data_IF_853658508454
#
_entry.id   IF_853658508454
#
_cell.length_a   1.000
_cell.length_b   1.000
_cell.length_c   1.000
_cell.angle_alpha   90.00
_cell.angle_beta   90.00
_cell.angle_gamma   90.00
#
_symmetry.space_group_name_H-M   'P 1'
#
loop_
_entity.id
_entity.type
_entity.pdbx_description
1 polymer ?
#
# COMPACT_ATOMS: atom_id res chain seq x y z
N UNK A 1 66.40 79.46 -13.05
CA UNK A 1 66.21 78.55 -11.55
C UNK A 1 65.02 78.82 -11.25
N UNK A 2 64.66 77.40 -11.97
CA UNK A 2 63.24 77.31 -11.69
C UNK A 2 63.21 76.66 -10.38
N UNK A 3 62.63 76.83 -8.97
CA UNK A 3 61.89 75.89 -8.55
C UNK A 3 61.24 74.79 -8.64
N UNK A 4 61.79 73.60 -8.22
CA UNK A 4 60.94 72.34 -8.50
C UNK A 4 60.55 71.91 -7.16
N UNK A 5 58.96 72.09 -7.17
CA UNK A 5 58.78 71.86 -5.64
C UNK A 5 58.57 70.05 -5.38
N UNK A 6 59.07 70.01 -4.58
CA UNK A 6 59.56 68.49 -3.83
C UNK A 6 58.42 68.18 -3.19
N UNK A 7 57.66 67.49 -3.88
CA UNK A 7 56.29 66.65 -3.29
C UNK A 7 56.90 65.91 -1.90
N UNK A 8 56.78 66.38 -0.71
CA UNK A 8 57.02 65.05 0.37
C UNK A 8 55.27 64.67 0.54
N UNK A 9 55.55 63.42 -0.12
CA UNK A 9 54.36 62.06 -0.25
C UNK A 9 55.38 60.71 0.19
N UNK A 10 55.23 60.45 1.33
CA UNK A 10 56.40 59.26 1.25
C UNK A 10 55.13 57.95 1.25
N UNK A 11 54.16 58.09 -0.08
CA UNK A 11 53.06 57.28 -0.37
C UNK A 11 53.90 56.19 -1.23
N UNK A 12 54.17 55.00 -0.16
CA UNK A 12 54.76 54.01 -0.97
C UNK A 12 53.93 53.26 -1.79
N UNK A 13 53.69 53.16 -3.25
CA UNK A 13 52.91 52.52 -4.27
C UNK A 13 52.63 51.21 -3.75
N UNK A 14 51.47 51.02 -3.96
CA UNK A 14 51.06 49.75 -3.90
C UNK A 14 50.93 49.09 -1.90
N UNK A 15 50.81 50.07 -1.29
CA UNK A 15 50.77 50.22 0.29
C UNK A 15 49.51 49.29 0.83
N UNK A 16 47.96 49.67 -0.28
CA UNK A 16 47.33 48.40 0.12
C UNK A 16 47.82 46.85 0.03
N UNK A 17 48.52 46.63 -0.51
CA UNK A 17 48.75 44.97 -1.11
C UNK A 17 49.65 44.72 0.14
N UNK A 18 50.40 44.97 0.74
CA UNK A 18 51.21 44.78 2.18
C UNK A 18 50.54 44.26 3.38
N UNK A 19 49.49 43.81 3.15
CA UNK A 19 48.50 43.40 3.96
C UNK A 19 48.72 42.12 5.36
N UNK A 20 48.99 42.73 6.32
CA UNK A 20 49.74 41.40 6.97
C UNK A 20 48.71 40.03 7.36
N UNK A 21 49.61 39.83 7.12
CA UNK A 21 48.92 37.52 7.66
C UNK A 21 48.92 36.66 8.58
N UNK A 22 47.46 36.76 9.47
CA UNK A 22 48.01 36.14 11.14
C UNK A 22 49.07 35.48 10.90
N UNK A 23 49.40 34.96 11.97
CA UNK A 23 50.16 33.48 13.19
C UNK A 23 49.54 32.38 12.50
N UNK A 24 48.52 32.55 13.01
CA UNK A 24 47.13 31.45 12.88
C UNK A 24 46.58 30.77 11.58
N UNK A 25 47.23 31.76 10.53
CA UNK A 25 46.49 31.10 9.40
C UNK A 25 47.77 30.34 8.63
N UNK A 26 47.15 28.89 7.99
CA UNK A 26 47.53 27.88 7.71
C UNK A 26 48.72 28.30 6.82
N UNK A 27 49.93 27.33 6.37
CA UNK A 27 51.15 27.84 5.48
C UNK A 27 50.68 27.84 4.41
N UNK A 28 49.90 26.53 3.96
CA UNK A 28 49.75 26.43 2.36
C UNK A 28 49.26 28.34 2.23
N UNK A 29 48.23 28.30 2.88
CA UNK A 29 47.22 30.12 3.05
C UNK A 29 48.06 31.27 2.92
N UNK A 30 48.57 30.77 3.77
CA UNK A 30 49.66 32.46 4.01
C UNK A 30 50.24 32.23 2.89
N UNK A 31 51.09 31.36 2.18
CA UNK A 31 52.13 31.15 1.30
C UNK A 31 51.28 31.88 -0.34
N UNK A 32 50.51 31.12 -0.59
CA UNK A 32 49.41 31.74 -1.44
C UNK A 32 49.04 33.14 -0.96
N UNK A 33 48.57 33.67 0.10
CA UNK A 33 48.08 35.10 0.17
C UNK A 33 49.59 35.94 -0.15
N UNK A 34 50.67 35.47 -0.05
CA UNK A 34 52.21 36.45 -0.20
C UNK A 34 52.36 36.67 -1.57
N UNK A 35 51.77 35.63 -2.25
CA UNK A 35 52.36 35.40 -3.85
C UNK A 35 51.01 36.55 -4.05
N UNK A 36 50.26 36.39 -4.11
CA UNK A 36 48.68 37.50 -4.37
C UNK A 36 49.20 38.51 -4.09
N UNK A 37 49.70 38.99 -2.92
CA UNK A 37 50.44 40.66 -2.82
C UNK A 37 51.20 40.64 -3.59
N UNK A 38 52.54 39.70 -4.39
CA UNK A 38 53.47 40.13 -5.04
C UNK A 38 52.25 40.46 -6.79
N UNK A 39 51.73 39.32 -6.79
CA UNK A 39 50.79 40.15 -8.02
C UNK A 39 50.37 41.33 -7.85
N UNK A 40 49.70 42.00 -7.31
CA UNK A 40 49.02 42.45 -7.18
C UNK A 40 49.89 44.21 -7.38
N UNK A 41 51.05 44.10 -6.69
CA UNK A 41 52.13 45.18 -6.61
C UNK A 41 52.57 44.80 -8.50
N UNK A 42 52.66 43.90 -9.42
CA UNK A 42 52.91 44.12 -10.69
C UNK A 42 51.44 44.56 -11.49
N UNK A 43 50.62 45.00 -10.98
CA UNK A 43 49.11 45.81 -11.59
C UNK A 43 50.17 47.28 -12.20
N UNK A 44 49.53 47.73 -13.29
CA UNK A 44 49.96 48.75 -14.21
C UNK A 44 49.56 49.96 -13.60
N UNK A 45 50.62 50.69 -13.35
CA UNK A 45 50.45 52.13 -13.23
C UNK A 45 48.96 52.51 -13.74
N UNK A 46 47.81 53.87 -13.29
CA UNK A 46 47.36 54.22 -13.87
C UNK A 46 47.57 55.36 -15.00
N UNK A 47 47.16 56.18 -16.07
CA UNK A 47 47.37 56.70 -16.92
C UNK A 47 48.62 57.79 -16.45
N UNK A 48 47.90 58.26 -15.33
CA UNK A 48 49.01 59.39 -14.56
C UNK A 48 49.89 58.85 -13.76
N UNK A 49 50.41 58.05 -14.25
CA UNK A 49 51.52 57.28 -13.44
C UNK A 49 51.46 56.90 -11.89
N UNK A 50 50.74 57.06 -11.42
CA UNK A 50 50.09 55.94 -9.76
C UNK A 50 49.63 54.97 -10.11
N UNK A 51 50.03 54.47 -8.51
CA UNK A 51 49.36 53.11 -8.61
C UNK A 51 48.04 52.81 -7.90
N UNK A 52 47.40 51.88 -9.00
CA UNK A 52 46.35 51.43 -8.74
C UNK A 52 45.68 51.42 -7.21
N UNK A 53 44.74 51.98 -6.89
CA UNK A 53 43.81 51.64 -5.51
C UNK A 53 43.52 50.06 -5.45
N UNK A 54 43.34 49.72 -4.37
CA UNK A 54 42.52 48.54 -4.24
C UNK A 54 41.21 48.32 -4.77
N UNK A 55 40.24 49.59 -4.88
CA UNK A 55 39.20 49.57 -5.40
C UNK A 55 39.38 49.30 -6.83
N UNK A 56 40.23 49.61 -7.52
CA UNK A 56 39.91 50.01 -9.09
C UNK A 56 41.06 48.55 -9.04
N UNK A 57 41.97 47.65 -8.47
CA UNK A 57 42.58 46.56 -8.66
C UNK A 57 41.01 45.85 -8.52
N UNK A 58 40.52 45.70 -7.66
CA UNK A 58 39.17 45.31 -7.33
C UNK A 58 38.07 44.87 -8.04
N UNK A 59 38.08 46.35 -9.08
CA UNK A 59 37.14 46.55 -9.96
C UNK A 59 37.44 45.73 -11.72
N UNK A 60 39.00 45.51 -11.60
CA UNK A 60 39.10 45.42 -12.69
C UNK A 60 39.63 43.16 -12.43
N UNK A 61 39.28 42.96 -11.60
CA UNK A 61 38.91 41.75 -11.08
C UNK A 61 37.93 41.30 -11.21
N UNK A 62 36.77 41.97 -11.21
CA UNK A 62 35.13 41.45 -11.22
C UNK A 62 35.01 41.28 -9.56
N UNK A 63 35.50 41.89 -8.69
CA UNK A 63 35.35 41.49 -7.01
C UNK A 63 34.78 42.82 -6.36
N UNK A 64 34.69 42.25 -4.93
CA UNK A 64 34.49 43.21 -4.14
C UNK A 64 35.75 43.54 -3.69
N UNK A 65 35.93 44.95 -3.14
CA UNK A 65 37.17 45.49 -2.28
C UNK A 65 37.57 44.92 -1.15
N UNK A 66 36.51 44.19 -0.64
CA UNK A 66 36.58 43.66 0.61
C UNK A 66 37.01 42.08 0.52
N UNK A 67 36.41 41.72 -0.66
CA UNK A 67 37.00 40.44 -1.00
C UNK A 67 38.50 40.33 -1.32
N UNK A 68 38.73 41.24 -1.44
CA UNK A 68 40.39 41.42 -2.32
C UNK A 68 41.10 41.63 -1.09
N UNK A 69 40.98 42.64 -0.30
CA UNK A 69 41.42 42.76 1.42
C UNK A 69 41.20 41.59 1.96
N UNK A 70 40.44 41.12 1.98
CA UNK A 70 40.31 39.54 2.77
C UNK A 70 40.99 37.98 2.13
N UNK A 71 41.04 37.94 1.13
CA UNK A 71 42.10 37.33 -0.37
C UNK A 71 43.64 37.88 0.20
N UNK A 72 43.85 38.85 0.18
CA UNK A 72 45.45 39.19 0.73
C UNK A 72 45.63 39.05 1.65
N UNK A 73 44.67 39.10 2.97
CA UNK A 73 45.11 39.04 4.72
C UNK A 73 45.08 37.28 4.62
N UNK A 74 44.72 36.56 3.63
CA UNK A 74 44.65 34.97 3.67
C UNK A 74 43.27 34.49 4.79
N UNK A 75 42.53 35.51 4.58
CA UNK A 75 41.28 35.34 5.58
C UNK A 75 39.78 34.15 5.21
N UNK A 76 40.14 34.51 3.68
CA UNK A 76 39.11 33.92 2.56
C UNK A 76 40.33 33.27 1.31
N UNK A 77 40.29 32.37 0.92
CA UNK A 77 40.52 31.56 -0.30
C UNK A 77 39.70 32.02 -1.60
N UNK A 78 40.55 32.74 -1.95
CA UNK A 78 39.67 32.81 -4.08
C UNK A 78 39.49 31.95 -4.69
N UNK A 79 38.16 31.89 -5.33
CA UNK A 79 38.17 30.86 -6.19
C UNK A 79 39.45 30.47 -7.25
N UNK A 80 39.77 29.90 -7.93
CA UNK A 80 40.72 29.49 -8.93
C UNK A 80 40.80 30.26 -9.87
N UNK A 81 38.98 30.83 -10.63
CA UNK A 81 39.39 31.44 -11.52
C UNK A 81 39.61 33.13 -11.19
N UNK A 82 39.31 33.23 -9.90
CA UNK A 82 39.95 35.14 -9.22
C UNK A 82 41.74 35.08 -9.70
N UNK A 83 42.36 33.80 -9.05
CA UNK A 83 44.04 33.40 -9.08
C UNK A 83 44.33 33.66 -10.59
N UNK A 84 43.58 32.81 -11.55
CA UNK A 84 44.00 33.08 -12.87
C UNK A 84 43.81 34.33 -13.52
N UNK A 85 42.77 34.99 -13.12
CA UNK A 85 42.51 36.45 -13.71
C UNK A 85 43.71 37.55 -13.42
N UNK A 86 43.90 37.34 -11.85
CA UNK A 86 45.30 38.09 -11.34
C UNK A 86 46.12 38.06 -11.82
N UNK A 87 46.73 36.60 -11.93
CA UNK A 87 48.01 36.14 -12.94
C UNK A 87 48.12 36.79 -14.49
N UNK A 88 46.73 36.69 -14.93
CA UNK A 88 47.18 36.80 -16.39
C UNK A 88 47.21 38.59 -16.29
N UNK A 89 46.42 39.62 -15.57
CA UNK A 89 46.51 40.81 -15.51
C UNK A 89 47.38 40.84 -15.13
N UNK A 90 48.37 40.86 -14.12
CA UNK A 90 49.60 41.15 -13.75
C UNK A 90 50.89 40.90 -14.82
N UNK A 91 50.37 40.07 -15.76
CA UNK A 91 51.43 39.36 -16.58
C UNK A 91 51.23 40.42 -17.60
N UNK A 92 49.86 40.82 -18.30
CA UNK A 92 49.57 41.52 -19.06
C UNK A 92 50.37 43.33 -18.91
N UNK A 93 50.34 43.42 -17.98
CA UNK A 93 50.48 44.84 -17.13
C UNK A 93 52.27 45.15 -16.86
N UNK A 94 52.79 43.86 -16.70
CA UNK A 94 54.52 44.11 -15.65
C UNK A 94 55.08 43.55 -17.67
N UNK A 95 54.52 43.11 -18.60
CA UNK A 95 55.48 42.31 -19.52
C UNK A 95 55.75 41.34 -19.30
N UNK A 96 55.39 40.50 -18.57
CA UNK A 96 55.46 39.22 -17.69
C UNK A 96 55.94 38.99 -16.31
N UNK A 97 54.58 38.39 -15.66
CA UNK A 97 55.13 37.92 -14.75
C UNK A 97 55.94 37.33 -14.22
N UNK A 98 56.30 36.59 -15.11
CA UNK A 98 57.32 35.15 -14.86
C UNK A 98 59.05 35.70 -14.40
N UNK A 99 59.17 37.22 -14.89
CA UNK A 99 60.13 38.04 -14.85
C UNK A 99 60.19 38.20 -13.04
N UNK A 100 59.12 38.24 -12.14
CA UNK A 100 58.74 38.21 -10.84
C UNK A 100 58.93 36.89 -10.17
N UNK A 101 59.42 35.65 -10.58
CA UNK A 101 58.88 34.11 -10.55
C UNK A 101 57.95 33.77 -10.04
N UNK A 102 56.94 34.73 -10.34
CA UNK A 102 55.51 34.06 -9.82
C UNK A 102 54.54 33.40 -11.61
N UNK A 103 54.89 32.16 -11.63
CA UNK A 103 54.66 31.05 -12.29
C UNK A 103 52.55 31.01 -11.80
N UNK A 104 52.01 30.30 -13.25
CA UNK A 104 50.59 29.88 -12.82
C UNK A 104 51.02 28.81 -12.05
N UNK A 105 51.39 28.00 -13.15
CA UNK A 105 51.01 27.02 -12.03
C UNK A 105 51.81 26.59 -10.48
N UNK A 106 52.78 27.34 -10.07
CA UNK A 106 53.04 27.75 -8.42
C UNK A 106 51.96 28.09 -7.76
N UNK A 107 51.12 29.18 -8.61
CA UNK A 107 50.24 29.46 -8.23
C UNK A 107 48.71 28.77 -7.90
N UNK A 108 48.88 27.66 -9.16
CA UNK A 108 47.65 26.70 -8.60
C UNK A 108 47.97 25.41 -7.49
N UNK A 109 49.10 25.33 -7.39
CA UNK A 109 50.21 24.22 -6.46
C UNK A 109 49.81 25.01 -4.87
N UNK A 110 50.05 25.80 -4.68
CA UNK A 110 49.67 26.50 -3.41
C UNK A 110 48.22 26.72 -3.53
N UNK A 111 47.38 27.37 -4.29
CA UNK A 111 45.84 26.98 -4.06
C UNK A 111 45.16 25.58 -3.83
N UNK A 112 45.73 24.84 -4.43
CA UNK A 112 45.72 22.74 -3.92
C UNK A 112 46.08 23.10 -2.58
N UNK A 113 47.61 23.41 -2.48
CA UNK A 113 47.80 23.25 -0.96
C UNK A 113 46.39 23.85 0.44
N UNK A 114 46.65 24.66 -0.34
CA UNK A 114 45.62 26.12 0.79
C UNK A 114 43.98 25.47 0.89
N UNK A 115 43.93 25.15 -0.14
CA UNK A 115 42.49 24.62 -0.33
C UNK A 115 42.27 22.94 0.49
N UNK A 116 43.53 22.39 0.30
CA UNK A 116 43.35 21.07 1.43
C UNK A 116 43.76 21.40 2.92
N UNK A 117 44.34 22.64 3.25
CA UNK A 117 44.42 23.01 4.51
C UNK A 117 43.01 23.38 5.30
N UNK A 118 42.20 23.83 4.28
CA UNK A 118 41.20 24.95 4.41
C UNK A 118 39.89 23.81 5.45
N UNK A 119 39.32 22.92 5.82
CA UNK A 119 38.97 22.29 7.42
C UNK A 119 39.12 21.19 7.49
N UNK A 120 39.52 20.09 8.56
CA UNK A 120 39.52 19.06 9.06
C UNK A 120 37.95 18.46 8.57
N UNK A 121 36.86 19.64 8.96
CA UNK A 121 35.19 18.75 9.02
C UNK A 121 35.25 18.81 7.38
N UNK A 122 35.53 19.67 6.74
CA UNK A 122 34.95 19.72 5.50
C UNK A 122 35.79 17.99 4.73
N UNK A 123 36.97 17.51 4.89
CA UNK A 123 37.60 16.19 4.94
C UNK A 123 36.16 15.59 5.12
N UNK A 124 36.16 15.34 6.23
CA UNK A 124 34.86 14.48 7.49
C UNK A 124 33.24 14.30 6.64
N UNK A 125 33.47 15.38 6.42
CA UNK A 125 32.07 15.79 5.59
C UNK A 125 32.00 15.45 4.10
N UNK A 126 32.87 15.42 3.76
CA UNK A 126 33.19 14.84 2.47
C UNK A 126 33.39 13.45 2.08
N UNK A 127 34.21 12.45 3.13
CA UNK A 127 34.00 11.20 2.92
C UNK A 127 32.31 10.77 3.77
N UNK A 128 32.21 11.45 4.95
CA UNK A 128 30.48 10.95 5.15
C UNK A 128 29.68 10.82 4.02
N UNK A 129 29.63 12.31 3.19
CA UNK A 129 28.70 12.05 1.74
C UNK A 129 29.02 11.40 0.80
N UNK A 130 30.22 10.51 0.83
CA UNK A 130 30.57 9.46 0.05
C UNK A 130 30.08 7.93 0.57
N UNK A 131 30.53 8.23 1.79
CA UNK A 131 29.50 6.87 2.65
C UNK A 131 27.88 6.98 2.64
N UNK A 132 27.46 7.93 2.38
CA UNK A 132 25.83 8.10 2.19
C UNK A 132 25.44 7.71 0.56
N UNK A 133 26.21 8.29 -0.12
CA UNK A 133 26.56 8.08 -1.61
C UNK A 133 25.99 6.48 -2.02
N UNK A 134 26.57 6.02 -1.70
CA UNK A 134 27.42 4.55 -1.23
C UNK A 134 26.00 3.85 -0.88
N UNK A 135 26.03 4.16 -0.24
CA UNK A 135 24.48 3.29 0.99
C UNK A 135 23.19 3.82 0.19
N UNK A 136 23.11 4.79 -0.38
CA UNK A 136 21.82 4.96 -1.24
C UNK A 136 22.16 4.82 -2.76
N UNK A 137 23.09 4.29 -3.29
CA UNK A 137 23.28 3.37 -4.39
C UNK A 137 22.92 1.83 -3.56
N UNK A 138 23.40 1.14 -2.64
CA UNK A 138 23.24 -0.05 -2.31
C UNK A 138 21.54 -0.65 -1.90
N UNK A 139 21.20 0.46 -0.95
CA UNK A 139 19.60 0.61 -0.95
C UNK A 139 19.11 0.33 -2.20
N UNK A 140 19.35 1.42 -2.98
CA UNK A 140 18.78 1.33 -4.48
C UNK A 140 18.72 0.02 -5.32
N UNK A 141 19.97 -0.63 -5.39
CA UNK A 141 19.97 -2.12 -5.72
C UNK A 141 19.28 -2.91 -5.32
N UNK A 142 19.18 -3.05 -3.85
CA UNK A 142 18.65 -3.98 -3.02
C UNK A 142 16.83 -3.18 -3.54
N UNK A 143 16.21 -2.40 -3.91
CA UNK A 143 14.85 -1.93 -3.90
C UNK A 143 14.76 -2.18 -5.06
N UNK A 144 15.76 -2.66 -6.52
CA UNK A 144 15.18 -2.80 -7.65
C UNK A 144 15.17 -4.78 -7.66
N UNK A 145 16.15 -4.74 -7.16
CA UNK A 145 15.86 -6.64 -6.62
C UNK A 145 14.65 -7.01 -6.30
N UNK A 146 14.44 -6.53 -4.80
CA UNK A 146 13.19 -6.85 -4.36
C UNK A 146 11.66 -6.52 -5.50
N UNK A 147 11.69 -5.41 -6.02
CA UNK A 147 10.92 -4.97 -7.28
C UNK A 147 10.61 -5.92 -8.38
N UNK A 148 11.85 -6.75 -9.03
CA UNK A 148 12.29 -7.98 -9.56
C UNK A 148 11.30 -8.83 -8.93
N UNK A 149 11.65 -9.51 -7.66
CA UNK A 149 11.43 -10.60 -7.02
C UNK A 149 9.59 -10.72 -7.03
N UNK A 150 9.14 -9.42 -6.84
CA UNK A 150 7.78 -8.84 -6.25
C UNK A 150 7.12 -9.37 -7.87
N UNK A 151 7.43 -8.90 -8.52
CA UNK A 151 6.67 -9.17 -10.30
C UNK A 151 7.15 -10.73 -10.30
N UNK A 152 8.02 -11.40 -10.06
CA UNK A 152 8.17 -13.11 -10.35
C UNK A 152 6.91 -13.46 -9.68
N UNK A 153 6.89 -12.87 -8.13
CA UNK A 153 5.99 -14.14 -7.45
C UNK A 153 4.47 -13.39 -7.84
N UNK A 154 4.20 -12.22 -8.24
CA UNK A 154 2.61 -12.12 -8.93
C UNK A 154 2.72 -12.40 -10.14
N UNK A 155 3.65 -13.08 -11.24
CA UNK A 155 3.41 -13.61 -12.41
C UNK A 155 2.70 -15.05 -11.60
N UNK A 156 3.59 -15.34 -11.06
CA UNK A 156 3.12 -17.32 -10.75
C UNK A 156 1.90 -17.07 -9.58
N UNK A 157 1.41 -15.85 -8.43
CA UNK A 157 0.19 -16.31 -8.54
C UNK A 157 -0.87 -16.02 -9.46
N UNK A 158 -0.75 -15.16 -10.58
CA UNK A 158 -1.50 -15.12 -11.62
C UNK A 158 -1.82 -16.36 -12.41
N UNK A 159 -0.69 -17.32 -12.27
CA UNK A 159 -0.62 -18.82 -12.99
C UNK A 159 -1.30 -19.68 -11.83
N UNK A 160 -1.14 -19.46 -10.78
CA UNK A 160 -1.76 -20.22 -10.00
C UNK A 160 -3.34 -20.24 -9.79
N UNK A 161 -3.56 -18.66 -9.62
CA UNK A 161 -4.94 -18.50 -9.95
C UNK A 161 -5.92 -19.08 -11.46
N UNK A 162 -5.07 -18.96 -12.68
CA UNK A 162 -5.79 -19.42 -13.33
C UNK A 162 -5.63 -20.71 -13.71
N UNK A 163 -4.85 -21.66 -13.11
CA UNK A 163 -5.15 -23.00 -13.19
C UNK A 163 -5.43 -23.14 -11.71
N UNK A 164 -6.40 -22.90 -10.56
CA UNK A 164 -7.08 -23.46 -10.09
C UNK A 164 -8.43 -22.92 -10.67
N UNK A 165 -8.56 -22.14 -11.67
CA UNK A 165 -9.80 -22.12 -11.84
C UNK A 165 -10.19 -23.08 -13.00
N UNK A 166 -9.03 -23.45 -14.08
CA UNK A 166 -9.29 -24.49 -14.77
C UNK A 166 -9.77 -26.06 -13.40
N UNK A 167 -8.99 -26.38 -12.87
CA UNK A 167 -9.09 -27.33 -11.72
C UNK A 167 -10.69 -27.76 -11.08
N UNK A 168 -10.86 -26.08 -11.32
CA UNK A 168 -13.08 -25.84 -10.33
C UNK A 168 -13.40 -26.42 -11.26
N UNK A 169 -13.27 -25.71 -12.91
CA UNK A 169 -14.26 -26.40 -13.70
C UNK A 169 -14.04 -27.97 -14.46
N UNK A 170 -13.35 -28.67 -14.13
CA UNK A 170 -12.84 -30.04 -14.55
C UNK A 170 -13.28 -30.97 -13.53
N UNK A 171 -13.63 -30.52 -11.74
CA UNK A 171 -14.15 -30.85 -11.01
C UNK A 171 -15.64 -30.92 -11.16
N UNK A 172 -16.17 -29.48 -11.47
CA UNK A 172 -17.37 -29.71 -11.80
C UNK A 172 -17.88 -30.45 -13.51
N UNK A 173 -16.92 -30.22 -14.47
CA UNK A 173 -17.31 -31.15 -15.46
C UNK A 173 -17.69 -33.15 -14.64
N UNK A 174 -16.63 -33.17 -13.87
CA UNK A 174 -16.70 -35.01 -13.52
C UNK A 174 -17.74 -34.89 -12.89
N UNK A 175 -17.95 -34.40 -12.05
CA UNK A 175 -19.50 -33.94 -10.54
C UNK A 175 -20.91 -34.06 -11.35
N UNK A 176 -20.52 -33.63 -13.01
CA UNK A 176 -21.65 -33.43 -13.64
C UNK A 176 -22.49 -34.94 -14.32
N UNK A 177 -20.64 -34.99 -15.00
CA UNK A 177 -20.47 -36.44 -15.58
C UNK A 177 -21.24 -37.86 -14.96
N UNK A 178 -20.76 -38.09 -13.68
CA UNK A 178 -20.84 -38.54 -12.27
C UNK A 178 -22.54 -38.55 -12.10
N UNK A 179 -22.96 -37.89 -11.67
CA UNK A 179 -24.40 -37.18 -11.35
C UNK A 179 -25.21 -37.77 -12.70
N UNK A 180 -24.82 -37.48 -13.98
CA UNK A 180 -25.87 -38.27 -15.13
C UNK A 180 -25.68 -39.50 -14.85
N UNK A 181 -24.98 -39.88 -15.34
CA UNK A 181 -24.28 -41.43 -15.20
C UNK A 181 -25.26 -41.85 -13.86
N UNK A 182 -24.94 -42.02 -12.55
CA UNK A 182 -26.58 -41.95 -11.50
C UNK A 182 -27.70 -42.23 -12.03
N UNK A 183 -28.11 -41.07 -12.26
CA UNK A 183 -29.27 -40.44 -13.01
C UNK A 183 -29.88 -41.62 -13.89
N UNK A 184 -28.38 -42.11 -14.30
CA UNK A 184 -29.33 -43.01 -16.14
C UNK A 184 -29.42 -44.61 -15.19
N UNK A 185 -28.49 -44.84 -14.54
CA UNK A 185 -28.42 -46.02 -13.78
C UNK A 185 -29.62 -46.24 -12.95
N UNK A 186 -29.68 -45.26 -11.90
CA UNK A 186 -31.21 -45.29 -11.53
C UNK A 186 -32.31 -45.03 -12.00
N UNK A 187 -32.37 -44.47 -13.45
CA UNK A 187 -33.69 -44.50 -13.98
C UNK A 187 -33.74 -45.51 -14.80
N UNK A 188 -32.81 -46.95 -14.74
CA UNK A 188 -32.92 -48.22 -15.35
C UNK A 188 -33.13 -49.18 -14.62
N UNK A 189 -32.63 -48.94 -13.20
CA UNK A 189 -32.85 -49.83 -12.19
C UNK A 189 -34.30 -49.37 -11.80
N UNK A 190 -35.14 -48.47 -11.52
CA UNK A 190 -36.63 -48.02 -11.35
C UNK A 190 -37.78 -49.09 -12.63
N UNK A 191 -36.78 -48.68 -13.58
CA UNK A 191 -37.61 -49.28 -15.07
C UNK A 191 -37.68 -50.95 -14.96
N UNK A 192 -36.15 -51.29 -14.51
CA UNK A 192 -36.16 -52.93 -14.18
C UNK A 192 -37.63 -53.19 -12.99
N UNK A 193 -37.53 -52.48 -11.51
CA UNK A 193 -38.16 -53.08 -11.17
C UNK A 193 -39.69 -52.70 -10.73
N UNK A 194 -40.14 -51.46 -11.95
CA UNK A 194 -41.30 -51.72 -12.68
C UNK A 194 -41.97 -52.55 -13.35
N UNK A 195 -41.11 -53.25 -13.99
CA UNK A 195 -41.16 -54.37 -14.57
C UNK A 195 -41.93 -55.28 -14.11
N UNK A 196 -40.76 -55.73 -13.52
CA UNK A 196 -40.81 -56.89 -12.67
C UNK A 196 -42.19 -56.64 -11.91
N UNK A 197 -42.49 -55.56 -10.89
CA UNK A 197 -43.86 -55.20 -10.48
C UNK A 197 -45.02 -55.82 -11.80
N UNK A 198 -45.16 -55.38 -12.57
CA UNK A 198 -46.10 -55.26 -14.00
C UNK A 198 -46.25 -56.62 -13.61
N UNK A 199 -44.91 -57.66 -14.16
CA UNK A 199 -45.04 -59.37 -14.24
C UNK A 199 -45.43 -59.59 -12.97
N UNK A 200 -45.11 -59.06 -12.07
CA UNK A 200 -46.09 -60.33 -10.63
C UNK A 200 -47.11 -59.82 -10.56
N UNK A 201 -47.65 -58.67 -10.58
CA UNK A 201 -49.16 -58.67 -10.79
C UNK A 201 -50.01 -58.88 -11.64
N UNK A 202 -49.51 -59.34 -12.68
CA UNK A 202 -50.07 -60.11 -13.98
C UNK A 202 -49.91 -61.49 -13.57
N UNK A 203 -49.51 -62.44 -12.51
CA UNK A 203 -49.30 -63.17 -12.11
C UNK A 203 -50.37 -63.52 -10.48
N UNK A 204 -50.90 -61.96 -10.02
CA UNK A 204 -51.15 -62.40 -9.06
C UNK A 204 -52.72 -62.20 -9.16
N UNK A 205 -53.61 -63.19 -8.38
CA UNK A 205 -54.67 -63.07 -8.87
C UNK A 205 -55.54 -61.65 -7.99
N UNK A 206 -56.08 -61.08 -8.81
CA UNK A 206 -56.76 -60.01 -8.54
C UNK A 206 -57.88 -60.17 -7.18
N UNK A 207 -57.30 -59.78 -6.07
CA UNK A 207 -59.02 -59.92 -4.85
C UNK A 207 -59.29 -58.70 -5.48
N UNK A 208 -61.08 -59.01 -5.43
CA UNK A 208 -61.45 -57.84 -5.42
C UNK A 208 -61.61 -57.03 -4.24
N UNK A 209 -61.14 -55.87 -4.09
CA UNK A 209 -61.54 -54.73 -3.07
C UNK A 209 -62.43 -53.59 -2.91
N UNK A 210 -63.22 -53.71 -2.61
CA UNK A 210 -64.70 -52.31 -3.14
C UNK A 210 -63.78 -51.33 -2.54
N UNK A 211 -63.88 -50.04 -3.40
CA UNK A 211 -64.17 -48.70 -2.90
C UNK A 211 -64.57 -47.70 -1.91
N UNK A 212 -64.02 -47.75 -0.77
CA UNK A 212 -64.69 -47.08 0.13
C UNK A 212 -63.46 -45.85 0.77
N UNK A 213 -64.82 -44.72 0.74
CA UNK A 213 -63.86 -43.18 1.34
C UNK A 213 -63.27 -43.65 2.41
N UNK A 214 -62.00 -42.87 2.62
CA UNK A 214 -61.04 -43.43 3.55
C UNK A 214 -59.76 -44.33 3.46
N UNK A 215 -59.12 -44.25 2.12
CA UNK A 215 -57.85 -44.32 1.71
C UNK A 215 -56.73 -44.27 2.94
N UNK A 216 -56.22 -44.69 4.22
CA UNK A 216 -55.16 -43.92 4.80
C UNK A 216 -53.46 -43.78 4.51
N UNK A 217 -53.98 -44.05 3.15
CA UNK A 217 -52.52 -44.03 2.21
C UNK A 217 -52.37 -42.49 1.67
N UNK A 218 -53.59 -41.56 2.07
CA UNK A 218 -53.82 -40.02 1.23
C UNK A 218 -53.33 -39.33 2.42
N UNK A 219 -53.98 -39.21 3.62
CA UNK A 219 -53.61 -38.82 4.91
C UNK A 219 -52.50 -38.38 5.10
N UNK A 220 -51.95 -37.21 4.46
CA UNK A 220 -50.21 -36.94 4.82
C UNK A 220 -50.29 -36.23 6.23
N UNK A 221 -49.26 -37.67 6.73
CA UNK A 221 -49.43 -37.56 8.27
C UNK A 221 -48.61 -35.74 8.86
N UNK A 222 -47.89 -35.68 8.25
CA UNK A 222 -47.07 -34.29 8.43
C UNK A 222 -48.23 -32.78 8.73
N UNK A 223 -49.06 -32.86 7.84
CA UNK A 223 -50.13 -31.87 7.79
C UNK A 223 -50.61 -31.99 9.21
N UNK A 224 -51.22 -33.68 9.87
CA UNK A 224 -51.80 -33.57 10.63
C UNK A 224 -50.98 -33.27 12.32
N UNK A 225 -49.33 -33.17 12.15
CA UNK A 225 -48.66 -33.37 13.42
C UNK A 225 -48.84 -31.53 13.51
N UNK A 226 -48.81 -30.68 12.25
CA UNK A 226 -48.53 -29.89 12.22
C UNK A 226 -50.15 -28.77 12.45
N UNK A 227 -51.02 -29.63 11.98
CA UNK A 227 -52.39 -28.96 12.15
C UNK A 227 -52.99 -29.20 14.07
N UNK A 228 -52.22 -30.05 15.00
CA UNK A 228 -51.94 -30.41 16.04
C UNK A 228 -51.52 -29.28 16.66
N UNK A 229 -50.31 -29.16 16.62
CA UNK A 229 -49.17 -28.13 17.56
C UNK A 229 -50.09 -26.69 17.23
N UNK A 230 -50.43 -26.46 16.04
CA UNK A 230 -51.10 -25.04 15.29
C UNK A 230 -52.16 -24.72 16.65
N UNK A 231 -53.15 -25.88 16.32
CA UNK A 231 -54.31 -25.60 17.58
C UNK A 231 -53.94 -25.37 18.57
N UNK A 232 -52.94 -26.24 19.56
CA UNK A 232 -52.76 -26.16 20.57
C UNK A 232 -51.87 -25.41 20.94
N UNK A 233 -50.86 -24.38 20.26
CA UNK A 233 -50.78 -22.42 20.28
C UNK A 233 -51.40 -22.14 20.27
N UNK A 234 -52.49 -21.80 19.66
CA UNK A 234 -53.79 -20.91 19.81
C UNK A 234 -54.53 -21.24 20.68
N UNK A 235 -54.71 -22.46 21.43
CA UNK A 235 -55.79 -22.84 23.04
C UNK A 235 -54.66 -21.63 23.74
N UNK A 236 -53.65 -21.85 23.80
CA UNK A 236 -52.47 -21.11 24.74
C UNK A 236 -52.07 -19.75 24.94
N UNK A 237 -52.29 -19.52 23.65
CA UNK A 237 -52.37 -17.75 23.45
C UNK A 237 -53.83 -17.40 23.88
N UNK A 238 -54.98 -17.76 23.46
CA UNK A 238 -56.53 -17.42 23.82
C UNK A 238 -56.50 -17.87 25.45
N UNK A 239 -55.94 -18.57 26.07
CA UNK A 239 -55.86 -18.90 27.45
C UNK A 239 -54.84 -17.62 28.16
N UNK A 240 -54.49 -16.79 27.67
CA UNK A 240 -53.17 -15.89 27.83
C UNK A 240 -51.75 -16.62 28.17
N UNK A 241 -51.46 -17.47 28.16
CA UNK A 241 -50.68 -18.64 28.42
C UNK A 241 -49.18 -18.38 27.10
N UNK A 242 -48.74 -17.27 27.07
CA UNK A 242 -47.86 -16.97 26.05
C UNK A 242 -46.61 -17.52 26.71
N UNK A 243 -45.72 -17.97 28.03
CA UNK A 243 -44.98 -18.79 28.15
C UNK A 243 -45.20 -19.91 27.49
N UNK A 244 -46.37 -20.85 27.99
CA UNK A 244 -46.69 -22.31 27.60
C UNK A 244 -46.58 -22.19 25.92
N UNK A 245 -47.24 -21.34 24.84
CA UNK A 245 -47.37 -20.90 23.69
C UNK A 245 -45.88 -21.59 23.03
N UNK A 246 -44.78 -20.46 23.64
CA UNK A 246 -43.53 -20.50 23.58
C UNK A 246 -42.73 -21.77 23.96
N UNK A 247 -43.25 -22.71 24.61
CA UNK A 247 -42.23 -23.83 25.36
C UNK A 247 -42.74 -24.62 24.35
N UNK A 248 -44.02 -24.70 23.90
CA UNK A 248 -44.89 -25.66 23.00
C UNK A 248 -43.94 -25.46 21.65
N UNK A 249 -43.53 -24.00 21.05
CA UNK A 249 -43.48 -23.59 19.63
C UNK A 249 -41.34 -24.41 19.72
N UNK A 250 -40.78 -23.75 20.64
CA UNK A 250 -39.60 -24.43 21.13
C UNK A 250 -39.40 -25.53 20.84
N UNK A 251 -40.12 -26.85 21.74
CA UNK A 251 -40.21 -28.17 21.62
C UNK A 251 -40.54 -28.82 20.31
N UNK A 252 -41.34 -28.19 19.54
CA UNK A 252 -42.25 -28.39 18.13
C UNK A 252 -41.11 -27.79 16.90
N UNK A 253 -40.28 -26.96 17.43
CA UNK A 253 -39.17 -26.54 16.65
C UNK A 253 -37.82 -27.61 16.90
N UNK A 254 -37.63 -28.51 17.55
CA UNK A 254 -36.60 -29.62 17.86
C UNK A 254 -37.05 -31.06 17.55
N UNK A 255 -38.70 -31.10 17.26
CA UNK A 255 -39.15 -32.72 17.03
C UNK A 255 -39.93 -32.66 16.01
N UNK A 256 -39.93 -31.55 15.05
CA UNK A 256 -41.08 -31.63 13.61
C UNK A 256 -39.46 -31.59 12.59
N UNK A 257 -39.74 -32.28 11.73
CA UNK A 257 -38.98 -32.01 10.57
C UNK A 257 -39.18 -30.88 9.61
N UNK A 258 -38.30 -30.37 8.64
CA UNK A 258 -38.59 -29.34 8.13
C UNK A 258 -39.55 -29.15 7.13
N UNK A 259 -40.14 -30.19 6.62
CA UNK A 259 -41.54 -29.68 5.94
C UNK A 259 -42.56 -29.97 6.94
N UNK A 260 -42.77 -30.69 8.09
CA UNK A 260 -43.82 -30.31 9.09
C UNK A 260 -43.77 -28.66 9.70
N UNK A 261 -42.18 -28.01 9.73
CA UNK A 261 -42.34 -26.94 10.11
C UNK A 261 -42.71 -26.01 8.94
N UNK A 262 -42.50 -26.03 8.01
CA UNK A 262 -43.06 -25.27 6.90
C UNK A 262 -44.30 -25.18 6.85
N UNK A 263 -45.22 -26.35 7.05
CA UNK A 263 -45.85 -26.85 7.15
C UNK A 263 -47.31 -25.94 8.22
N UNK A 264 -46.35 -25.94 9.66
CA UNK A 264 -46.94 -25.29 10.77
C UNK A 264 -46.52 -23.73 10.45
N UNK A 265 -45.79 -23.57 10.21
CA UNK A 265 -45.60 -21.83 10.01
C UNK A 265 -46.97 -21.17 8.89
N UNK A 266 -47.09 -21.73 8.03
CA UNK A 266 -48.24 -22.24 6.56
C UNK A 266 -49.49 -21.73 7.66
N UNK A 267 -49.73 -22.95 8.45
CA UNK A 267 -50.92 -22.96 9.09
C UNK A 267 -51.05 -21.96 9.97
N UNK A 268 -50.23 -21.40 10.70
CA UNK A 268 -50.01 -20.13 11.69
C UNK A 268 -50.58 -19.08 11.16
N UNK A 269 -50.31 -19.12 9.88
CA UNK A 269 -50.29 -17.55 9.13
C UNK A 269 -52.20 -17.61 8.72
N UNK A 270 -52.27 -18.79 8.61
CA UNK A 270 -54.09 -18.85 7.51
C UNK A 270 -54.83 -18.36 9.08
N UNK A 271 -53.96 -19.25 10.14
CA UNK A 271 -54.84 -18.83 11.35
C UNK A 271 -54.71 -17.31 12.32
N UNK A 272 -54.26 -16.59 11.70
CA UNK A 272 -54.02 -15.29 11.45
C UNK A 272 -53.29 -15.17 13.27
N UNK A 273 -52.33 -16.22 13.77
CA UNK A 273 -51.32 -16.20 14.41
C UNK A 273 -49.77 -15.62 13.98
N UNK A 274 -50.25 -15.07 13.58
CA UNK A 274 -48.64 -13.95 12.66
C UNK A 274 -47.34 -14.50 13.86
N UNK A 275 -47.78 -13.85 15.20
CA UNK A 275 -46.57 -13.46 16.32
C UNK A 275 -46.03 -14.68 16.31
N UNK A 276 -47.13 -15.82 16.47
CA UNK A 276 -46.63 -17.28 16.40
C UNK A 276 -45.90 -17.67 15.94
N UNK A 277 -46.47 -17.46 14.42
CA UNK A 277 -45.34 -17.73 13.20
C UNK A 277 -43.72 -17.25 13.15
N UNK A 278 -43.98 -15.87 13.28
CA UNK A 278 -42.92 -14.92 13.38
C UNK A 278 -41.82 -15.72 14.52
N UNK A 279 -41.83 -16.40 15.44
CA UNK A 279 -41.66 -16.61 16.28
C UNK A 279 -41.11 -17.84 16.64
N UNK A 280 -41.70 -18.64 15.89
CA UNK A 280 -41.22 -20.06 15.38
C UNK A 280 -40.17 -20.29 13.92
N UNK A 281 -40.24 -19.62 13.13
CA UNK A 281 -39.34 -18.82 12.15
C UNK A 281 -38.05 -18.58 12.81
N UNK A 282 -38.35 -17.85 13.99
CA UNK A 282 -36.98 -17.59 14.82
C UNK A 282 -36.41 -18.23 15.09
N UNK A 283 -37.03 -18.89 16.11
CA UNK A 283 -36.12 -20.62 16.85
C UNK A 283 -36.25 -21.21 15.90
N UNK A 284 -36.92 -21.72 14.56
CA UNK A 284 -36.10 -22.81 13.81
C UNK A 284 -34.96 -22.52 13.23
N UNK A 285 -35.28 -21.11 12.73
CA UNK A 285 -33.76 -20.99 12.09
C UNK A 285 -32.77 -20.71 12.48
N UNK A 286 -32.90 -20.09 13.96
CA UNK A 286 -31.91 -20.09 14.84
C UNK A 286 -31.00 -21.60 15.82
N UNK A 287 -31.91 -22.62 15.69
CA UNK A 287 -31.73 -23.35 16.70
C UNK A 287 -31.37 -25.15 15.46
N UNK A 288 -31.19 -24.77 14.76
CA UNK A 288 -31.38 -25.95 13.60
C UNK A 288 -30.06 -25.64 12.39
N UNK A 289 -29.51 -26.89 12.07
CA UNK A 289 -28.91 -26.90 10.98
C UNK A 289 -29.22 -26.47 9.96
N UNK A 290 -27.84 -25.73 8.77
CA UNK A 290 -28.13 -25.02 7.77
C UNK A 290 -28.95 -25.34 6.48
N UNK A 291 -29.07 -27.29 6.56
CA UNK A 291 -29.26 -28.20 5.40
C UNK A 291 -30.89 -27.87 5.81
N UNK A 292 -31.62 -28.32 7.36
CA UNK A 292 -32.50 -28.59 7.92
C UNK A 292 -33.56 -26.64 7.26
N UNK A 293 -32.98 -25.97 7.54
CA UNK A 293 -33.59 -24.32 7.18
C UNK A 293 -33.59 -24.05 5.27
N UNK A 294 -32.71 -24.63 5.15
CA UNK A 294 -32.78 -24.70 3.38
C UNK A 294 -33.75 -25.48 3.00
N UNK A 295 -33.98 -26.56 3.69
CA UNK A 295 -35.29 -27.89 3.11
C UNK A 295 -36.79 -26.70 3.62
N UNK A 296 -36.95 -26.35 5.00
CA UNK A 296 -38.08 -25.38 5.15
C UNK A 296 -38.47 -24.35 4.88
N UNK A 297 -37.20 -23.73 4.02
CA UNK A 297 -37.54 -22.53 3.63
C UNK A 297 -38.04 -22.89 1.81
N UNK A 298 -37.39 -23.61 1.28
CA UNK A 298 -37.74 -24.06 -0.18
C UNK A 298 -39.38 -24.76 -0.23
N UNK A 299 -39.67 -25.45 0.93
CA UNK A 299 -41.15 -25.71 1.29
C UNK A 299 -41.83 -24.84 1.51
N UNK A 300 -41.49 -23.42 2.53
CA UNK A 300 -42.43 -22.20 2.63
C UNK A 300 -42.76 -21.63 1.20
N UNK A 301 -41.31 -21.84 0.62
CA UNK A 301 -41.53 -20.82 -1.00
C UNK A 301 -42.44 -21.88 -1.81
N UNK A 302 -43.20 -23.26 -1.82
CA UNK A 302 -43.74 -23.99 -2.23
C UNK A 302 -44.62 -23.58 -2.29
N UNK A 303 -45.05 -23.74 -1.32
CA UNK A 303 -46.60 -23.09 -0.66
C UNK A 303 -46.66 -21.79 -0.62
N UNK A 304 -46.01 -21.14 -1.27
CA UNK A 304 -46.46 -19.55 -1.72
C UNK A 304 -46.05 -18.30 -0.66
N UNK A 305 -44.99 -19.10 0.61
CA UNK A 305 -44.87 -17.92 1.73
C UNK A 305 -43.47 -17.17 1.47
N UNK A 306 -43.14 -16.79 0.35
CA UNK A 306 -41.61 -16.34 -0.02
C UNK A 306 -41.01 -15.65 1.52
N UNK A 307 -41.96 -14.42 1.83
CA UNK A 307 -41.30 -13.90 2.19
C UNK A 307 -41.58 -14.25 3.82
N UNK A 308 -41.93 -15.58 4.10
CA UNK A 308 -41.27 -16.67 5.33
C UNK A 308 -40.31 -17.14 5.13
N UNK A 309 -40.21 -17.62 3.92
CA UNK A 309 -38.81 -18.11 3.27
C UNK A 309 -37.41 -17.27 3.77
N UNK A 310 -37.79 -16.00 3.07
CA UNK A 310 -36.63 -15.22 3.48
C UNK A 310 -36.23 -14.93 4.93
N UNK A 311 -37.87 -14.69 5.89
CA UNK A 311 -37.26 -14.69 7.34
C UNK A 311 -36.51 -15.55 7.86
N UNK A 312 -36.92 -16.63 7.56
CA UNK A 312 -36.41 -17.75 7.98
C UNK A 312 -34.83 -17.56 7.83
N UNK A 313 -34.22 -17.74 6.04
CA UNK A 313 -32.98 -17.79 6.10
C UNK A 313 -31.96 -16.12 6.83
N UNK A 314 -32.77 -15.41 7.19
CA UNK A 314 -32.40 -14.23 8.03
C UNK A 314 -31.97 -14.56 9.40
N UNK A 315 -33.23 -15.31 9.92
CA UNK A 315 -33.21 -15.70 11.23
C UNK A 315 -31.49 -16.27 11.52
N UNK A 316 -31.39 -17.24 10.72
CA UNK A 316 -30.14 -18.46 10.49
C UNK A 316 -28.89 -17.83 10.40
N UNK A 317 -28.99 -16.72 9.35
CA UNK A 317 -27.80 -15.87 9.27
C UNK A 317 -27.35 -15.13 9.96
N UNK A 318 -28.04 -14.36 10.90
CA UNK A 318 -28.37 -13.02 11.81
C UNK A 318 -27.67 -14.20 12.97
N UNK A 319 -27.49 -15.18 13.85
CA UNK A 319 -27.12 -16.34 14.37
C UNK A 319 -25.91 -16.95 14.49
N UNK A 320 -25.11 -16.33 13.07
CA UNK A 320 -23.72 -17.33 12.27
C UNK A 320 -22.81 -16.03 13.04
N UNK A 321 -23.34 -14.54 12.97
CA UNK A 321 -22.79 -13.17 13.08
C UNK A 321 -22.36 -13.31 14.61
N UNK A 322 -22.90 -13.64 15.48
CA UNK A 322 -22.79 -13.73 17.01
C UNK A 322 -21.90 -14.85 17.42
N UNK A 323 -21.27 -15.57 16.89
CA UNK A 323 -20.26 -16.60 17.38
C UNK A 323 -18.89 -16.50 16.76
N UNK A 324 -18.15 -15.76 17.18
CA UNK A 324 -16.23 -15.80 16.84
C UNK A 324 -15.92 -17.24 17.33
#
# INVERSE_FOLDING_TARGET
MSDMPRARGTNTPYRWTAKKIGSDVPPGKRALAAELQKLCRLLALQPDGSAPTQKQAADRLHIGEASLSRYLCAIYLPDMGIVRRLHMLASADAGSAEKAGITLARLEELHFTASAEQCRSCVSLRGESEVLRQQASETAAELSGARVELGTIEKEAAALREGAAALKHEVQALKAREGRALKTTARRAIRAGQRQRLTARRDAALLPVPPRRGDRQQSNPEKRAALGVARQAEALQNGGRQEGALALLRHSAEVLSPVETATLVYVLREGQLDELAGTLIHIYGRDNPSLDVMQAAAQLHQHGAPDDAAALLQAALSTRTERP
#
